data_IF_757264496204
#
_entry.id   IF_757264496204
#
_cell.length_a   1.000
_cell.length_b   1.000
_cell.length_c   1.000
_cell.angle_alpha   90.00
_cell.angle_beta   90.00
_cell.angle_gamma   90.00
#
_symmetry.space_group_name_H-M   'P 1'
#
loop_
_entity.id
_entity.type
_entity.pdbx_description
1 polymer ?
#
# COMPACT_ATOMS: atom_id res chain seq x y z
N UNK A 1 8.03 15.08 -4.13
CA UNK A 1 9.11 13.94 -4.09
C UNK A 1 9.05 12.56 -3.16
N UNK A 2 8.92 11.50 -4.04
CA UNK A 2 8.63 10.11 -3.81
C UNK A 2 9.67 9.68 -2.37
N UNK A 3 8.85 9.35 -1.53
CA UNK A 3 10.01 8.73 -0.29
C UNK A 3 10.26 7.15 -0.33
N UNK A 4 9.60 6.59 -1.04
CA UNK A 4 9.80 5.28 -1.24
C UNK A 4 9.24 4.63 -2.50
N UNK A 5 10.13 3.64 -2.83
CA UNK A 5 10.05 3.22 -4.25
C UNK A 5 9.63 1.37 -4.45
N UNK A 6 8.88 1.11 -5.33
CA UNK A 6 8.60 -0.07 -5.39
C UNK A 6 8.70 -0.36 -6.73
N UNK A 7 9.18 -1.55 -6.89
CA UNK A 7 9.41 -1.80 -8.06
C UNK A 7 8.94 -3.14 -8.67
N UNK A 8 7.81 -3.37 -8.17
CA UNK A 8 6.35 -4.58 -8.43
C UNK A 8 6.50 -4.92 -6.93
N UNK A 9 7.02 -5.86 -6.16
CA UNK A 9 7.42 -6.67 -5.60
C UNK A 9 7.93 -5.87 -3.83
N UNK A 10 8.90 -5.01 -3.87
CA UNK A 10 9.73 -4.92 -2.77
C UNK A 10 9.22 -2.89 -2.47
N UNK A 11 8.71 -2.81 -1.35
CA UNK A 11 9.04 -1.37 -0.98
C UNK A 11 10.22 -0.93 0.07
N UNK A 12 11.15 -0.23 -0.22
CA UNK A 12 11.82 0.81 0.22
C UNK A 12 11.80 1.54 0.34
N UNK A 13 12.31 2.56 1.52
CA UNK A 13 12.43 3.54 2.08
C UNK A 13 13.75 4.23 1.12
N UNK A 14 13.37 5.21 0.51
CA UNK A 14 14.29 6.42 -0.29
C UNK A 14 15.75 6.49 0.48
N UNK A 15 15.25 7.09 1.54
CA UNK A 15 16.71 7.67 2.38
C UNK A 15 17.81 6.21 2.95
N UNK A 16 16.96 5.29 3.56
CA UNK A 16 17.71 4.25 4.33
C UNK A 16 17.94 3.14 3.26
N UNK A 17 17.19 3.42 1.85
CA UNK A 17 17.68 1.76 1.19
C UNK A 17 16.50 0.84 2.47
N UNK A 18 15.95 0.89 3.41
CA UNK A 18 15.65 0.02 4.31
C UNK A 18 14.00 -0.45 3.54
N UNK A 19 14.04 -2.12 2.77
CA UNK A 19 13.16 -2.50 2.77
C UNK A 19 11.67 -2.97 3.85
N UNK A 20 11.05 -2.39 3.48
CA UNK A 20 9.92 -2.21 4.60
C UNK A 20 8.16 -3.26 4.30
N UNK A 21 8.21 -3.78 2.93
CA UNK A 21 7.30 -4.73 2.50
C UNK A 21 7.90 -5.26 1.09
N UNK A 22 6.99 -6.39 1.31
CA UNK A 22 6.69 -7.09 -0.28
C UNK A 22 6.01 -7.61 -0.58
N UNK A 23 5.27 -8.01 -1.83
CA UNK A 23 4.50 -8.07 -2.09
C UNK A 23 4.53 -10.16 -2.91
N UNK A 24 3.86 -11.04 -2.35
CA UNK A 24 4.18 -12.38 -2.96
C UNK A 24 3.20 -12.88 -3.44
N UNK A 25 2.59 -12.62 -4.34
CA UNK A 25 1.69 -13.00 -5.26
C UNK A 25 0.42 -11.71 -5.32
N UNK A 26 -0.62 -12.53 -4.41
CA UNK A 26 -1.65 -11.53 -3.95
C UNK A 26 -1.71 -11.13 -1.88
N UNK A 27 -0.40 -11.67 -1.49
CA UNK A 27 -0.30 -11.50 -0.09
C UNK A 27 1.35 -10.42 0.38
N UNK A 28 0.35 -9.26 0.97
CA UNK A 28 1.29 -8.34 1.29
C UNK A 28 1.76 -8.65 2.72
N UNK A 29 2.92 -8.85 3.09
CA UNK A 29 4.52 -8.98 4.02
C UNK A 29 5.24 -7.65 4.59
N UNK A 30 4.99 -7.67 5.73
CA UNK A 30 5.89 -6.73 6.41
C UNK A 30 7.83 -7.24 5.50
N UNK A 31 8.77 -6.53 6.18
CA UNK A 31 9.96 -7.29 6.24
C UNK A 31 10.21 -8.10 6.76
N UNK A 32 9.72 -8.57 8.28
CA UNK A 32 10.24 -9.27 8.68
C UNK A 32 8.64 -10.84 8.25
N UNK A 33 8.71 -10.98 7.33
CA UNK A 33 7.74 -11.77 6.69
C UNK A 33 6.41 -11.96 7.19
N UNK A 34 5.87 -11.15 8.02
CA UNK A 34 4.48 -11.15 8.62
C UNK A 34 3.16 -10.67 7.91
N UNK A 35 2.38 -11.24 7.64
CA UNK A 35 1.06 -10.84 6.77
C UNK A 35 0.18 -9.68 7.27
N UNK A 36 0.23 -8.59 6.29
CA UNK A 36 -0.45 -7.38 6.55
C UNK A 36 -1.68 -7.36 5.93
N UNK A 37 -2.24 -8.14 4.72
CA UNK A 37 -2.96 -8.07 4.13
C UNK A 37 -3.12 -8.84 2.69
N UNK A 38 -4.25 -9.26 1.95
CA UNK A 38 -3.93 -9.62 1.04
C UNK A 38 -4.73 -9.17 -0.17
N UNK A 39 -4.81 -8.89 -1.51
CA UNK A 39 -5.28 -8.46 -2.77
C UNK A 39 -6.78 -9.22 -3.30
N UNK A 40 -7.14 -9.06 -3.38
CA UNK A 40 -8.82 -10.50 -3.84
C UNK A 40 -9.16 -9.47 -5.09
N UNK A 41 -8.78 -9.37 -6.16
CA UNK A 41 -9.70 -9.10 -7.65
C UNK A 41 -9.42 -7.46 -7.08
N UNK A 42 -10.65 -6.94 -6.98
CA UNK A 42 -10.09 -5.24 -6.47
C UNK A 42 -10.32 -4.79 -5.21
N UNK A 43 -10.37 -5.81 -4.06
CA UNK A 43 -10.56 -5.49 -2.93
C UNK A 43 -9.18 -5.82 -2.36
N UNK A 44 -8.72 -4.92 -1.26
CA UNK A 44 -7.72 -4.94 0.17
C UNK A 44 -8.54 -5.76 1.00
N UNK A 45 -7.82 -6.52 1.50
CA UNK A 45 -7.90 -7.69 2.97
C UNK A 45 -7.03 -7.58 3.80
N UNK A 46 -7.76 -7.24 4.95
CA UNK A 46 -6.40 -7.21 6.15
C UNK A 46 -6.27 -8.99 6.40
N UNK A 47 -5.21 -9.00 7.45
CA UNK A 47 -4.94 -10.21 7.62
C UNK A 47 -5.71 -11.01 8.56
N UNK A 48 -6.90 -10.45 8.33
CA UNK A 48 -7.97 -11.44 9.12
C UNK A 48 -9.06 -12.17 8.18
N UNK A 49 -8.97 -11.91 6.77
CA UNK A 49 -9.28 -12.04 5.72
C UNK A 49 -10.46 -10.70 5.05
N UNK A 50 -10.42 -9.94 6.67
CA UNK A 50 -11.62 -8.63 6.40
C UNK A 50 -11.67 -7.39 4.72
N UNK A 51 -12.62 -7.28 4.04
CA UNK A 51 -12.49 -6.36 3.40
C UNK A 51 -12.29 -4.61 4.15
N UNK A 52 -10.98 -3.98 3.30
CA UNK A 52 -10.41 -2.77 4.14
C UNK A 52 -10.33 -1.86 3.40
N UNK A 53 -10.55 -2.19 2.05
CA UNK A 53 -10.22 -0.90 0.74
C UNK A 53 -11.15 -1.64 -0.60
N UNK A 54 -10.94 -1.44 -1.79
CA UNK A 54 -10.80 -1.67 -3.02
C UNK A 54 -10.08 -0.31 -3.71
N UNK A 55 -9.48 -1.10 -4.49
CA UNK A 55 -8.91 -0.19 -5.77
C UNK A 55 -9.68 -0.35 -7.24
N UNK A 56 -10.15 0.78 -7.85
CA UNK A 56 -10.59 0.45 -8.78
C UNK A 56 -9.71 0.97 -10.51
N UNK A 57 -8.32 1.34 -10.08
CA UNK A 57 -7.25 1.89 -11.30
C UNK A 57 -7.44 3.13 -11.29
N UNK A 58 -7.84 3.67 -10.64
CA UNK A 58 -7.93 4.97 -10.45
C UNK A 58 -7.34 5.87 -8.69
N UNK A 59 -8.43 4.74 -7.92
CA UNK A 59 -8.26 5.97 -6.82
C UNK A 59 -8.88 4.10 -5.82
N UNK A 60 -8.33 4.99 -4.44
CA UNK A 60 -8.52 3.76 -3.24
C UNK A 60 -10.09 4.17 -2.61
N UNK A 61 -10.72 3.30 -2.62
CA UNK A 61 -12.10 3.70 -1.39
C UNK A 61 -12.14 2.91 -0.23
N UNK A 62 -12.63 3.34 0.93
CA UNK A 62 -12.32 2.69 1.99
C UNK A 62 -13.63 1.46 1.76
N UNK A 63 -13.89 0.80 2.85
CA UNK A 63 -14.37 -0.08 2.87
C UNK A 63 -16.08 0.14 3.00
N UNK A 64 -16.38 1.58 2.98
CA UNK A 64 -17.65 2.12 2.68
C UNK A 64 -17.74 2.62 1.33
N UNK A 65 -17.05 2.80 0.41
CA UNK A 65 -16.72 3.25 -1.22
C UNK A 65 -16.96 4.70 -1.21
N UNK A 66 -15.96 4.99 0.27
CA UNK A 66 -15.39 6.82 -0.05
C UNK A 66 -14.44 6.66 -0.55
N UNK A 67 -14.00 7.32 -1.16
CA UNK A 67 -12.68 7.75 -1.85
C UNK A 67 -11.69 8.33 -0.33
N UNK A 68 -10.35 7.62 -0.68
CA UNK A 68 -9.23 7.97 -0.10
C UNK A 68 -8.04 8.39 -0.44
N UNK A 69 -7.69 7.92 -1.39
CA UNK A 69 -6.51 8.77 -2.76
C UNK A 69 -6.30 8.70 -3.96
N UNK A 70 -6.26 9.01 -4.56
CA UNK A 70 -6.17 8.36 -6.03
C UNK A 70 -4.72 8.08 -6.52
N UNK A 71 -4.51 7.13 -7.41
CA UNK A 71 -3.21 6.65 -7.74
C UNK A 71 -2.21 7.42 -7.83
N UNK A 72 -2.73 9.11 -8.86
CA UNK A 72 -1.73 9.88 -8.91
C UNK A 72 -0.62 10.13 -7.87
N UNK A 73 -1.89 10.61 -6.63
CA UNK A 73 -1.34 11.13 -5.24
C UNK A 73 -0.56 10.08 -4.70
N UNK A 74 -0.76 8.61 -4.80
CA UNK A 74 0.07 7.67 -4.32
C UNK A 74 1.38 7.59 -5.19
N UNK A 75 1.26 8.22 -6.55
CA UNK A 75 2.89 8.11 -6.91
C UNK A 75 3.89 9.47 -6.65
N UNK A 76 3.21 9.88 -5.72
CA UNK A 76 3.62 11.69 -5.32
C UNK A 76 4.24 10.88 -4.02
N UNK A 77 3.83 9.83 -3.26
CA UNK A 77 4.77 9.58 -2.32
C UNK A 77 5.16 8.09 -2.32
N UNK A 78 5.33 7.43 -3.42
CA UNK A 78 5.34 6.19 -3.54
C UNK A 78 6.16 6.17 -5.08
N UNK A 79 7.21 6.13 -5.44
CA UNK A 79 7.79 5.83 -6.74
C UNK A 79 7.66 4.24 -7.58
N UNK A 80 6.96 4.13 -8.56
CA UNK A 80 6.56 2.82 -8.70
C UNK A 80 5.59 3.14 -9.79
N UNK A 81 5.03 1.61 -10.67
CA UNK A 81 4.58 1.68 -11.80
C UNK A 81 2.95 1.36 -10.80
N UNK A 82 1.69 2.52 -11.75
CA UNK A 82 0.77 2.79 -10.87
C UNK A 82 -0.05 1.00 -11.32
N UNK A 83 -0.65 0.53 -10.03
CA UNK A 83 -1.32 -0.35 -10.07
C UNK A 83 -1.57 -1.28 -8.49
N UNK A 84 -2.77 -2.18 -9.00
CA UNK A 84 -3.24 -2.82 -7.61
C UNK A 84 -2.25 -2.96 -6.12
N UNK A 85 -0.90 -3.52 -6.78
CA UNK A 85 0.07 -3.60 -6.22
C UNK A 85 0.67 -2.30 -4.97
N UNK A 86 0.89 -1.42 -5.68
CA UNK A 86 1.00 0.14 -5.06
C UNK A 86 0.03 0.48 -4.70
N UNK A 87 -0.99 0.47 -4.62
CA UNK A 87 -2.30 0.95 -4.23
C UNK A 87 -2.36 -0.04 -2.58
N UNK A 88 -2.42 -0.98 -3.01
CA UNK A 88 -2.05 -1.67 -1.47
C UNK A 88 -0.83 -1.58 -0.35
N UNK A 89 0.26 -1.15 -1.31
CA UNK A 89 1.74 -1.00 -0.54
C UNK A 89 1.16 0.05 0.48
N UNK A 90 0.69 1.03 -0.21
CA UNK A 90 0.46 2.66 0.12
C UNK A 90 -0.60 2.03 1.36
N UNK A 91 -1.66 1.43 1.20
CA UNK A 91 -2.90 1.44 2.25
C UNK A 91 -2.22 0.88 3.61
N UNK A 92 -1.81 -0.37 3.24
CA UNK A 92 -1.03 -1.06 4.44
C UNK A 92 -0.15 -0.34 5.05
N UNK A 93 0.99 0.16 4.02
CA UNK A 93 1.93 0.32 4.76
C UNK A 93 2.65 2.20 4.92
N UNK A 94 2.54 2.87 4.01
CA UNK A 94 2.38 4.24 3.57
C UNK A 94 1.44 4.65 4.77
N UNK A 95 -0.10 4.87 4.52
CA UNK A 95 -0.78 5.57 4.59
C UNK A 95 -0.63 5.29 6.87
N UNK A 96 -0.49 4.53 7.53
CA UNK A 96 -0.49 3.90 8.93
C UNK A 96 0.40 4.68 9.13
N UNK A 97 1.84 4.99 8.34
CA UNK A 97 3.21 5.56 8.62
C UNK A 97 2.74 6.87 9.25
N UNK A 98 2.16 7.36 8.03
CA UNK A 98 1.85 9.07 7.82
C UNK A 98 0.55 9.17 8.64
N UNK A 99 -0.34 8.56 9.07
CA UNK A 99 -1.31 8.92 9.87
C UNK A 99 -0.89 9.11 11.46
N UNK A 100 0.58 8.02 11.85
CA UNK A 100 1.26 8.07 12.67
C UNK A 100 2.28 9.10 13.18
N UNK A 101 2.55 9.60 12.13
CA UNK A 101 3.58 11.16 12.29
C UNK A 101 2.43 12.29 12.38
N UNK A 102 1.34 12.24 11.84
CA UNK A 102 0.38 13.22 11.91
C UNK A 102 -0.14 13.10 13.36
N UNK A 103 -0.02 12.08 13.84
CA UNK A 103 -0.63 12.75 15.44
C UNK A 103 0.75 12.74 16.76
N UNK A 104 1.99 12.97 15.65
CA UNK A 104 2.68 13.56 16.90
C UNK A 104 3.43 14.71 16.63
#
# INVERSE_FOLDING_TARGET
>A
MADYTFDGRRLVKKSSGQKLAEVDRDTLRSYNGAVFGQIEGKNLRDSHGKKVAEFNGKEVKDDRGKKVIGIKEIQEVIEGEPGMSLAAMWFFFVKGRHDHAGML
#
